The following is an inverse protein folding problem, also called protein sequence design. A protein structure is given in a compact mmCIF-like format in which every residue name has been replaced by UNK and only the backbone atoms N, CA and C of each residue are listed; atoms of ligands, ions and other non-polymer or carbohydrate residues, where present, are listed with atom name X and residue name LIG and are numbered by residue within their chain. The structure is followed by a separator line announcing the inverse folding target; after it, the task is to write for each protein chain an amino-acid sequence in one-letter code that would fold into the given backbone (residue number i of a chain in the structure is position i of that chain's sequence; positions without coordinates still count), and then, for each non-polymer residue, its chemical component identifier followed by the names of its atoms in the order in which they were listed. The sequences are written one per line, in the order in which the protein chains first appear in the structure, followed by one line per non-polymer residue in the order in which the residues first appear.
data_IF_221079540885
#
_entry.id   IF_221079540885
#
_cell.length_a   1.000
_cell.length_b   1.000
_cell.length_c   1.000
_cell.angle_alpha   90.00
_cell.angle_beta   90.00
_cell.angle_gamma   90.00
#
_symmetry.space_group_name_H-M   'P 1'
#
loop_
_entity.id
_entity.type
_entity.pdbx_description
1 polymer ?
#
# COMPACT_ATOMS: atom_id res chain seq x y z
N UNK A 1 56.91 5.68 29.30
CA UNK A 1 55.90 5.42 28.60
C UNK A 1 55.00 3.46 28.11
N UNK A 2 53.53 4.05 28.59
CA UNK A 2 53.31 2.71 28.11
C UNK A 2 51.92 2.80 27.47
N UNK A 3 51.66 3.07 25.86
CA UNK A 3 50.28 3.43 25.82
C UNK A 3 49.37 2.21 26.38
N UNK A 4 48.35 2.64 27.00
CA UNK A 4 47.00 1.96 27.01
C UNK A 4 46.12 1.99 26.05
N UNK A 5 45.79 0.85 25.03
CA UNK A 5 44.82 0.51 24.11
C UNK A 5 43.50 1.11 24.38
N UNK A 6 42.30 1.29 23.73
CA UNK A 6 41.11 1.79 24.67
C UNK A 6 40.27 0.87 24.36
N UNK A 7 39.29 -0.18 24.91
CA UNK A 7 38.43 -1.03 24.84
C UNK A 7 37.30 -0.04 24.21
N UNK A 8 36.83 -0.86 22.78
CA UNK A 8 35.57 -0.53 22.38
C UNK A 8 34.45 -1.00 23.42
N UNK A 9 33.65 0.07 23.45
CA UNK A 9 32.52 -0.10 24.42
C UNK A 9 32.02 -0.38 22.75
N UNK A 10 31.24 -1.55 22.62
CA UNK A 10 29.96 -1.89 22.22
C UNK A 10 29.09 -1.27 22.49
N UNK A 11 28.48 -0.54 21.37
CA UNK A 11 27.20 0.04 21.43
C UNK A 11 25.78 -0.87 21.37
N UNK A 12 25.03 -0.86 22.79
CA UNK A 12 23.84 -1.24 22.00
C UNK A 12 22.66 -1.12 21.48
N UNK A 13 22.63 -1.95 20.69
CA UNK A 13 22.02 -2.27 19.39
C UNK A 13 20.36 -1.54 20.28
N UNK A 14 19.75 -1.06 19.05
CA UNK A 14 18.55 -0.60 19.16
C UNK A 14 17.35 -1.54 19.52
N UNK A 15 15.90 -1.41 20.37
CA UNK A 15 15.46 -2.50 21.45
C UNK A 15 14.41 -3.01 20.69
N UNK A 16 13.82 -2.62 19.72
CA UNK A 16 12.85 -2.81 18.60
C UNK A 16 12.38 -4.34 18.35
N UNK A 17 14.03 -5.11 18.43
CA UNK A 17 13.36 -5.98 17.35
C UNK A 17 13.12 -7.50 18.88
N UNK A 18 13.59 -7.70 20.11
CA UNK A 18 13.26 -8.58 20.92
C UNK A 18 11.67 -8.41 21.92
N UNK A 19 10.54 -7.50 21.13
CA UNK A 19 9.65 -7.39 21.97
C UNK A 19 8.40 -7.87 21.17
N UNK A 20 8.40 -8.72 20.35
CA UNK A 20 7.48 -9.29 19.06
C UNK A 20 7.70 -10.92 19.32
N UNK A 21 7.87 -11.70 20.28
CA UNK A 21 7.61 -12.96 20.72
C UNK A 21 7.21 -12.96 21.68
N UNK A 22 6.01 -12.77 21.79
CA UNK A 22 5.42 -12.46 23.57
C UNK A 22 3.79 -12.24 23.06
N UNK A 23 3.06 -11.96 22.03
CA UNK A 23 1.82 -11.47 21.48
C UNK A 23 1.35 -12.33 20.55
N UNK A 24 0.75 -13.81 20.41
CA UNK A 24 0.03 -14.34 19.82
C UNK A 24 -1.50 -13.24 19.62
N UNK A 25 -1.11 -12.40 19.10
CA UNK A 25 -2.48 -11.37 18.16
C UNK A 25 -3.29 -12.24 17.75
N UNK A 26 -4.43 -12.78 18.41
CA UNK A 26 -5.73 -13.19 17.84
C UNK A 26 -6.35 -12.31 16.63
N UNK A 27 -6.33 -13.02 15.63
CA UNK A 27 -6.92 -12.66 14.69
C UNK A 27 -8.38 -12.12 15.02
N UNK A 28 -8.59 -10.57 15.22
CA UNK A 28 -10.09 -10.24 15.41
C UNK A 28 -10.61 -10.22 14.73
N UNK A 29 -11.64 -10.99 14.46
CA UNK A 29 -12.49 -11.69 13.54
C UNK A 29 -13.51 -10.34 13.17
N UNK A 30 -13.35 -9.62 12.96
CA UNK A 30 -14.30 -8.48 12.47
C UNK A 30 -15.77 -8.73 12.64
N UNK A 31 -16.13 -7.77 14.07
CA UNK A 31 -17.31 -8.13 14.54
C UNK A 31 -18.75 -6.91 13.64
N UNK A 32 -19.34 -7.68 12.71
CA UNK A 32 -20.19 -7.25 11.17
C UNK A 32 -21.24 -6.24 12.11
N UNK A 33 -21.71 -5.10 11.68
CA UNK A 33 -22.55 -5.03 12.00
C UNK A 33 -23.96 -4.81 10.85
N UNK A 34 -25.13 -5.25 10.96
CA UNK A 34 -25.81 -5.01 9.82
C UNK A 34 -26.51 -3.77 9.01
N UNK A 35 -25.32 -3.79 8.51
CA UNK A 35 -25.72 -2.32 7.31
C UNK A 35 -24.67 -2.24 6.27
N UNK A 36 -24.95 -1.67 4.86
CA UNK A 36 -24.57 -1.57 3.72
C UNK A 36 -22.91 -0.86 4.11
N UNK A 37 -21.83 -2.32 3.43
CA UNK A 37 -20.63 -1.82 4.00
C UNK A 37 -20.21 -0.90 3.17
N UNK A 38 -19.89 0.21 3.71
CA UNK A 38 -19.04 1.49 3.26
C UNK A 38 -18.02 1.28 2.75
N UNK A 39 -17.57 1.60 1.51
CA UNK A 39 -15.97 1.42 0.94
C UNK A 39 -15.10 2.74 1.41
N UNK A 40 -14.01 2.32 2.02
CA UNK A 40 -13.35 3.57 2.36
C UNK A 40 -11.60 3.74 1.68
N UNK A 41 -11.92 4.60 0.40
CA UNK A 41 -10.63 4.88 -0.11
C UNK A 41 -9.78 5.61 0.32
N UNK A 42 -8.60 5.41 0.43
CA UNK A 42 -7.54 6.60 0.93
C UNK A 42 -6.85 7.18 0.22
N UNK A 43 -6.62 8.14 -0.38
CA UNK A 43 -5.32 8.90 -1.35
C UNK A 43 -4.40 9.41 -0.45
N UNK A 44 -3.16 8.97 -0.84
CA UNK A 44 -1.86 9.51 0.37
C UNK A 44 -1.20 10.48 -1.37
N UNK A 45 -1.07 11.65 -1.05
CA UNK A 45 -0.60 12.18 -1.75
C UNK A 45 0.71 13.16 -1.05
N UNK A 46 2.04 12.96 -1.92
CA UNK A 46 3.14 13.56 -1.85
C UNK A 46 3.64 15.00 -2.28
N UNK A 47 2.48 16.17 -2.26
CA UNK A 47 2.34 16.94 -2.82
C UNK A 47 3.60 18.60 -2.01
N UNK A 48 3.79 18.89 -3.10
CA UNK A 48 5.35 19.65 -2.68
C UNK A 48 4.56 21.40 -2.26
N UNK A 49 3.40 21.60 -3.13
CA UNK A 49 2.61 23.16 -2.81
C UNK A 49 1.38 22.54 -2.99
N UNK A 50 0.65 24.02 -2.14
CA UNK A 50 -1.09 23.59 -1.80
C UNK A 50 -1.99 23.28 -3.30
N UNK A 51 -1.45 24.02 -4.75
CA UNK A 51 -1.98 23.71 -5.53
C UNK A 51 -0.82 22.41 -6.07
N UNK A 52 -0.70 21.96 -5.91
CA UNK A 52 -0.10 20.45 -6.45
C UNK A 52 -1.01 19.57 -7.31
N UNK A 53 -0.56 19.39 -8.74
CA UNK A 53 -1.26 18.64 -9.48
C UNK A 53 -1.37 16.98 -9.47
N UNK A 54 -0.39 16.66 -8.18
CA UNK A 54 -0.50 15.25 -7.75
C UNK A 54 -2.26 15.15 -6.81
N UNK A 55 -2.03 16.48 -5.84
CA UNK A 55 -3.39 16.46 -5.72
C UNK A 55 -4.48 16.48 -6.58
N UNK A 56 -4.50 17.10 -7.60
CA UNK A 56 -5.06 17.18 -8.44
C UNK A 56 -5.31 15.73 -9.26
N UNK A 57 -4.38 15.40 -9.31
CA UNK A 57 -4.66 13.77 -10.02
C UNK A 57 -5.70 12.96 -9.29
N UNK A 58 -5.01 13.09 -7.42
CA UNK A 58 -5.60 12.48 -7.08
C UNK A 58 -6.96 12.28 -6.74
N UNK A 59 -7.45 13.87 -6.35
CA UNK A 59 -8.84 14.32 -6.70
C UNK A 59 -9.98 13.44 -7.45
N UNK A 60 -9.44 13.78 -9.14
CA UNK A 60 -9.85 13.12 -9.97
C UNK A 60 -10.09 11.46 -10.01
N UNK A 61 -8.96 10.83 -9.50
CA UNK A 61 -9.18 9.60 -9.70
C UNK A 61 -10.31 9.52 -8.53
N UNK A 62 -10.37 10.02 -7.30
CA UNK A 62 -11.18 9.57 -6.46
C UNK A 62 -12.64 10.17 -7.14
N UNK A 63 -13.05 11.06 -7.42
CA UNK A 63 -14.20 11.62 -8.26
C UNK A 63 -14.41 10.90 -9.32
N UNK A 64 -13.94 9.84 -10.05
CA UNK A 64 -14.20 8.72 -11.03
C UNK A 64 -14.43 7.54 -10.35
N UNK A 65 -13.91 7.42 -9.00
CA UNK A 65 -14.29 6.57 -8.28
C UNK A 65 -15.87 6.59 -7.43
N UNK A 66 -15.81 7.74 -7.39
CA UNK A 66 -17.29 8.25 -6.67
C UNK A 66 -18.46 7.71 -8.13
N UNK A 67 -18.55 8.33 -8.83
CA UNK A 67 -18.85 7.96 -10.28
C UNK A 67 -19.22 6.77 -10.75
N UNK A 68 -18.03 6.01 -10.86
CA UNK A 68 -18.37 4.30 -11.25
C UNK A 68 -19.16 3.75 -9.88
N UNK A 69 -18.85 4.13 -8.93
CA UNK A 69 -19.55 3.73 -7.82
C UNK A 69 -20.87 3.50 -7.88
N UNK A 70 -21.63 4.88 -8.33
CA UNK A 70 -22.62 5.41 -8.71
C UNK A 70 -23.16 4.53 -9.43
N UNK A 71 -22.90 4.55 -10.86
CA UNK A 71 -23.28 3.47 -12.19
C UNK A 71 -23.28 2.82 -11.77
N UNK A 72 -22.51 1.46 -11.23
CA UNK A 72 -22.38 0.25 -10.80
C UNK A 72 -23.25 -0.16 -10.29
N UNK A 73 -24.45 0.97 -9.23
CA UNK A 73 -25.51 0.85 -8.92
C UNK A 73 -27.05 -0.75 -9.77
N UNK A 74 -26.80 -1.24 -9.46
CA UNK A 74 -28.23 -2.26 -10.28
C UNK A 74 -29.79 -1.42 -10.78
N UNK A 75 -30.18 -1.00 -11.72
CA UNK A 75 -31.25 0.12 -12.07
C UNK A 75 -32.51 -1.00 -11.66
N UNK A 76 -32.36 -2.32 -11.83
CA UNK A 76 -33.46 -3.48 -11.73
C UNK A 76 -33.65 -3.74 -9.98
N UNK A 77 -32.99 -3.05 -8.99
CA UNK A 77 -32.96 -3.52 -7.77
C UNK A 77 -34.27 -3.14 -7.49
N UNK A 78 -35.31 -3.63 -6.68
CA UNK A 78 -36.75 -3.35 -5.60
C UNK A 78 -36.03 -2.31 -4.77
N UNK A 79 -36.55 -0.53 -4.73
CA UNK A 79 -36.46 -0.24 -4.24
C UNK A 79 -35.66 -0.16 -2.48
N UNK A 80 -34.46 -0.71 -2.68
CA UNK A 80 -34.02 -0.80 -1.33
C UNK A 80 -32.86 0.08 -1.18
N UNK A 81 -32.93 1.76 -0.72
CA UNK A 81 -31.99 2.40 -0.92
C UNK A 81 -30.42 2.20 -0.61
N UNK A 82 -30.84 0.90 0.43
CA UNK A 82 -29.24 0.35 1.12
C UNK A 82 -28.08 -0.35 0.65
N UNK A 83 -28.67 -0.73 -0.48
CA UNK A 83 -27.62 -1.89 -1.52
C UNK A 83 -26.30 -1.23 -2.37
N UNK A 84 -26.58 -0.04 -2.49
CA UNK A 84 -24.87 0.69 -2.70
C UNK A 84 -24.32 1.52 -1.59
N UNK A 85 -23.37 0.79 -1.27
CA UNK A 85 -21.96 0.24 -0.14
C UNK A 85 -21.98 1.83 -0.68
N UNK A 86 -22.07 2.74 0.39
CA UNK A 86 -21.83 4.19 -0.07
C UNK A 86 -20.00 4.45 0.40
N UNK A 87 -19.40 4.98 -0.67
CA UNK A 87 -18.24 5.62 -0.92
C UNK A 87 -17.54 6.64 0.19
N UNK A 88 -16.95 6.20 1.03
CA UNK A 88 -15.87 7.49 1.69
C UNK A 88 -14.67 7.51 1.46
N UNK A 89 -13.89 8.50 1.15
CA UNK A 89 -13.02 8.97 -0.04
C UNK A 89 -12.25 10.38 0.96
N UNK A 90 -10.99 9.88 1.10
CA UNK A 90 -10.35 10.76 2.03
C UNK A 90 -8.89 11.48 0.91
N UNK A 91 -8.62 12.62 1.35
CA UNK A 91 -7.20 12.72 0.72
C UNK A 91 -6.10 12.95 2.49
N UNK A 92 -5.06 12.32 2.19
CA UNK A 92 -3.96 13.13 3.10
C UNK A 92 -2.97 13.10 2.29
N UNK A 93 -2.06 14.71 2.63
CA UNK A 93 -1.24 14.91 2.04
C UNK A 93 0.07 14.72 3.09
N UNK A 94 1.21 14.34 2.59
CA UNK A 94 2.41 14.27 3.66
C UNK A 94 3.02 15.16 3.77
N UNK A 95 2.90 16.75 2.81
CA UNK A 95 3.33 17.68 3.46
C UNK A 95 3.16 18.55 4.57
N UNK A 96 2.11 17.89 5.36
CA UNK A 96 1.53 18.31 6.37
C UNK A 96 2.23 17.47 7.46
N UNK A 97 2.62 16.87 7.55
CA UNK A 97 3.34 15.11 8.36
C UNK A 97 5.28 16.22 7.63
N UNK A 98 5.08 16.50 7.35
CA UNK A 98 7.00 16.35 6.99
C UNK A 98 7.69 16.58 8.00
N UNK A 99 7.46 17.38 9.27
CA UNK A 99 7.98 17.23 10.41
C UNK A 99 8.36 15.93 11.10
N UNK A 100 6.96 15.36 11.66
CA UNK A 100 6.37 14.28 11.77
C UNK A 100 7.10 12.96 11.92
N UNK A 101 7.53 13.39 10.21
CA UNK A 101 8.50 12.12 9.46
C UNK A 101 9.76 12.16 9.82
N UNK A 102 10.66 13.36 9.13
CA UNK A 102 11.66 13.77 9.91
C UNK A 102 11.88 13.49 11.18
N UNK A 103 11.49 14.06 12.05
CA UNK A 103 11.66 13.27 13.67
C UNK A 103 11.42 11.97 14.05
N UNK A 104 10.45 11.56 13.03
CA UNK A 104 10.14 9.59 13.17
C UNK A 104 11.91 8.78 12.47
N UNK A 105 11.89 9.28 11.47
CA UNK A 105 13.20 8.78 10.75
C UNK A 105 14.84 9.03 11.89
N UNK A 106 14.62 10.16 12.41
CA UNK A 106 15.96 10.28 13.52
C UNK A 106 15.76 9.72 14.88
N UNK A 107 14.93 9.40 15.22
CA UNK A 107 14.12 9.06 16.53
C UNK A 107 13.95 7.73 16.43
N UNK A 108 13.42 7.13 15.39
CA UNK A 108 12.72 5.50 15.36
C UNK A 108 11.24 5.45 15.88
N UNK A 109 10.75 6.72 16.58
CA UNK A 109 9.49 6.62 16.88
C UNK A 109 8.65 7.53 16.22
N UNK A 110 7.15 7.09 16.16
CA UNK A 110 6.30 8.02 14.98
C UNK A 110 5.51 8.97 16.41
N UNK A 111 4.94 9.92 15.87
CA UNK A 111 4.48 11.08 16.79
C UNK A 111 2.52 10.32 16.48
N UNK A 112 1.91 10.51 17.65
CA UNK A 112 1.04 10.15 17.35
C UNK A 112 0.09 10.41 16.04
N UNK A 113 0.13 11.72 15.53
CA UNK A 113 -0.98 11.98 14.39
C UNK A 113 -0.44 11.12 13.32
N UNK A 114 1.19 11.00 13.18
CA UNK A 114 1.28 10.06 12.01
C UNK A 114 0.92 8.61 12.20
N UNK A 115 0.98 8.71 13.58
CA UNK A 115 0.15 6.72 13.83
C UNK A 115 -1.00 7.06 13.55
N UNK A 116 -1.89 7.61 13.49
CA UNK A 116 -3.35 8.07 13.18
C UNK A 116 -3.38 7.90 11.35
N UNK A 117 -2.56 8.67 10.66
CA UNK A 117 -2.46 8.44 9.47
C UNK A 117 -1.91 6.95 9.12
N UNK A 118 -1.21 6.15 9.45
CA UNK A 118 -0.91 4.76 9.68
C UNK A 118 -2.13 4.07 9.68
N UNK A 119 -3.09 4.11 10.55
CA UNK A 119 -4.24 3.34 10.95
C UNK A 119 -5.16 3.61 10.12
N UNK A 120 -5.68 4.59 9.66
CA UNK A 120 -6.82 5.65 8.46
C UNK A 120 -5.48 4.03 7.24
N UNK A 121 -4.70 4.35 6.45
CA UNK A 121 -4.31 3.47 5.94
C UNK A 121 -4.43 2.49 5.87
N UNK A 122 -4.39 1.80 6.99
CA UNK A 122 -4.22 0.47 7.55
C UNK A 122 -5.94 -0.27 7.45
N UNK A 123 -6.70 0.58 7.63
CA UNK A 123 -8.36 0.19 7.82
C UNK A 123 -8.79 0.88 6.49
N UNK A 124 -8.16 1.67 5.39
CA UNK A 124 -8.99 1.50 4.54
C UNK A 124 -9.02 0.17 3.54
N UNK A 125 -10.31 0.53 2.69
CA UNK A 125 -10.57 -0.73 1.69
C UNK A 125 -9.63 -0.67 0.23
N UNK A 126 -9.05 0.46 -0.01
CA UNK A 126 -8.20 0.57 -1.20
C UNK A 126 -7.42 2.30 -0.45
N UNK A 127 -6.03 2.15 -1.59
CA UNK A 127 -5.26 3.26 -1.30
C UNK A 127 -5.04 3.63 -2.52
N UNK A 128 -4.74 4.68 -2.92
CA UNK A 128 -4.46 5.84 -4.22
C UNK A 128 -2.91 6.12 -3.52
N UNK A 129 -1.50 5.71 -3.90
CA UNK A 129 -0.64 6.93 -3.74
C UNK A 129 -0.17 7.40 -5.08
N UNK A 130 -0.43 8.65 -4.62
CA UNK A 130 0.24 9.97 -5.84
C UNK A 130 1.35 11.08 -5.33
N UNK A 131 2.09 10.72 -6.39
CA UNK A 131 3.34 11.35 -5.84
C UNK A 131 3.92 12.49 -7.08
N UNK A 132 4.16 13.78 -7.08
CA UNK A 132 5.35 13.93 -8.64
C UNK A 132 6.60 13.26 -8.30
N UNK A 133 6.75 13.01 -9.99
CA UNK A 133 8.44 12.81 -10.03
C UNK A 133 8.85 13.67 -10.77
N UNK A 134 10.38 13.36 -9.65
CA UNK A 134 11.30 14.58 -10.13
C UNK A 134 12.76 13.77 -10.38
N UNK A 135 13.55 14.10 -11.50
CA UNK A 135 14.88 13.24 -11.60
C UNK A 135 14.22 12.15 -12.01
N UNK A 136 13.62 11.46 -12.46
CA UNK A 136 13.20 10.12 -12.64
C UNK A 136 12.90 9.07 -11.65
N UNK A 137 12.71 9.80 -10.38
CA UNK A 137 12.48 9.44 -9.25
C UNK A 137 11.08 9.52 -8.42
N UNK A 138 10.34 9.36 -7.69
CA UNK A 138 9.16 9.61 -6.81
C UNK A 138 9.78 10.48 -5.88
N UNK A 139 9.14 11.74 -5.68
CA UNK A 139 9.69 12.85 -4.19
C UNK A 139 9.68 11.51 -3.28
N UNK A 140 11.13 12.25 -2.18
CA UNK A 140 11.80 11.62 -1.57
C UNK A 140 10.34 11.58 0.18
N UNK A 141 9.36 13.00 -0.28
CA UNK A 141 8.91 12.73 0.60
C UNK A 141 8.17 11.24 1.07
N UNK A 142 7.71 11.05 -0.09
CA UNK A 142 6.52 9.40 -0.39
C UNK A 142 7.21 7.87 -0.23
N UNK A 143 8.74 8.40 -0.48
CA UNK A 143 9.99 7.21 -0.12
C UNK A 143 9.98 7.06 1.37
N UNK A 144 10.57 8.02 1.89
CA UNK A 144 10.56 8.33 3.58
C UNK A 144 9.09 8.05 4.64
N UNK A 145 8.15 7.91 4.08
CA UNK A 145 6.82 7.88 4.20
C UNK A 145 6.66 6.14 4.43
N UNK A 146 6.77 5.61 3.03
CA UNK A 146 6.85 3.93 2.81
C UNK A 146 7.87 3.12 3.79
N UNK A 147 9.18 3.83 4.07
CA UNK A 147 9.99 3.06 4.86
C UNK A 147 10.08 3.41 6.54
N UNK A 148 9.00 3.87 6.85
CA UNK A 148 8.20 4.30 8.21
C UNK A 148 7.05 3.54 8.33
N UNK A 149 6.62 3.33 7.59
CA UNK A 149 5.05 2.15 7.27
C UNK A 149 5.70 0.87 7.85
N UNK A 150 5.18 0.65 9.25
CA UNK A 150 4.65 -0.56 9.51
C UNK A 150 4.67 -2.01 8.74
N UNK A 151 5.40 -2.98 9.81
CA UNK A 151 6.04 -3.98 8.31
C UNK A 151 4.26 -4.52 8.11
N UNK A 152 3.97 -5.19 6.41
CA UNK A 152 3.20 -5.64 6.46
C UNK A 152 1.86 -4.86 6.65
N UNK A 153 1.54 -3.96 7.25
CA UNK A 153 0.57 -3.06 7.18
C UNK A 153 -0.28 -2.36 6.07
N UNK A 154 0.17 -3.05 5.01
CA UNK A 154 -1.18 -2.95 3.38
C UNK A 154 -1.69 -4.34 3.44
N UNK A 155 -1.60 -5.43 3.48
CA UNK A 155 -2.13 -6.30 3.63
C UNK A 155 -2.90 -6.88 2.90
N UNK A 156 -3.48 -7.16 2.01
CA UNK A 156 -4.20 -7.45 1.36
C UNK A 156 -5.25 -6.33 0.61
N UNK A 157 -4.69 -5.01 1.10
CA UNK A 157 -4.57 -3.65 0.55
C UNK A 157 -4.43 -3.47 -1.00
N UNK A 158 -5.67 -3.39 -2.06
CA UNK A 158 -5.52 -2.63 -3.14
C UNK A 158 -4.87 -1.73 -3.13
N UNK A 159 -3.59 -1.38 -3.91
CA UNK A 159 -3.23 0.00 -3.99
C UNK A 159 -2.70 0.64 -5.42
N UNK A 160 -3.88 1.43 -6.18
CA UNK A 160 -3.40 2.41 -7.15
C UNK A 160 -2.20 2.89 -7.33
N UNK A 161 -1.02 3.03 -8.04
CA UNK A 161 0.04 3.74 -7.92
C UNK A 161 -0.34 4.85 -8.92
N UNK A 162 -0.32 6.79 -9.03
CA UNK A 162 -0.43 7.56 -9.28
C UNK A 162 0.36 8.25 -10.03
N UNK A 163 0.96 8.86 -10.24
CA UNK A 163 2.37 10.21 -10.32
C UNK A 163 1.64 11.13 -11.08
N UNK A 164 2.64 12.39 -11.26
CA UNK A 164 2.72 13.40 -12.29
C UNK A 164 3.87 14.12 -12.60
N UNK A 165 4.21 14.33 -13.84
CA UNK A 165 5.43 14.86 -14.33
C UNK A 165 5.78 15.94 -15.44
N UNK A 166 6.71 16.35 -16.00
CA UNK A 166 6.97 17.04 -16.52
C UNK A 166 6.57 16.64 -18.31
N UNK A 167 7.04 15.38 -18.41
CA UNK A 167 7.31 14.66 -20.01
C UNK A 167 6.46 13.24 -19.44
N UNK A 168 5.98 12.30 -20.41
CA UNK A 168 5.57 10.92 -20.43
C UNK A 168 6.73 10.10 -19.88
N UNK A 169 8.47 10.75 -20.20
CA UNK A 169 9.69 9.87 -20.39
C UNK A 169 9.77 9.27 -19.14
N UNK A 170 9.27 10.17 -18.26
CA UNK A 170 9.03 9.22 -16.64
C UNK A 170 8.24 8.74 -16.12
N UNK A 171 7.01 8.08 -16.86
CA UNK A 171 5.94 7.35 -16.63
C UNK A 171 6.39 6.33 -15.65
N UNK A 172 7.03 5.14 -15.78
CA UNK A 172 7.52 4.09 -15.41
C UNK A 172 8.38 4.30 -13.68
N UNK A 173 8.26 5.96 -13.66
CA UNK A 173 9.36 5.75 -12.26
C UNK A 173 8.46 5.38 -11.26
N UNK A 174 7.09 5.74 -11.00
CA UNK A 174 6.76 5.16 -9.75
C UNK A 174 6.38 4.01 -9.22
N UNK A 175 6.13 3.03 -10.98
CA UNK A 175 6.19 1.96 -10.77
C UNK A 175 7.80 1.21 -10.32
N UNK A 176 8.90 1.61 -11.20
CA UNK A 176 10.02 0.94 -10.91
C UNK A 176 10.85 1.17 -9.33
N UNK A 177 9.97 2.05 -8.53
CA UNK A 177 10.63 2.35 -7.18
C UNK A 177 9.63 1.90 -5.88
N UNK A 178 8.21 1.88 -6.25
CA UNK A 178 7.10 2.13 -5.55
C UNK A 178 6.55 0.93 -5.45
N UNK A 179 6.04 -0.24 -6.35
CA UNK A 179 5.45 -1.20 -6.65
C UNK A 179 6.59 -2.61 -5.91
N UNK A 180 7.94 -2.61 -5.77
CA UNK A 180 8.78 -3.63 -5.01
C UNK A 180 8.09 -3.45 -3.22
N UNK A 181 8.09 -1.90 -3.21
CA UNK A 181 8.30 -1.17 -1.99
C UNK A 181 6.10 -1.96 -1.53
N UNK A 182 5.64 -2.03 -2.25
CA UNK A 182 4.04 -2.00 -1.91
C UNK A 182 4.23 -3.70 -1.92
N UNK A 183 4.60 -4.48 -2.63
CA UNK A 183 4.75 -5.76 -2.33
C UNK A 183 5.77 -6.10 -0.73
N UNK A 184 6.60 -5.86 -0.31
CA UNK A 184 7.06 -5.77 0.80
C UNK A 184 6.11 -5.51 1.75
N UNK A 185 5.30 -4.10 2.04
CA UNK A 185 4.09 -4.21 2.71
C UNK A 185 3.23 -4.64 2.60
N UNK A 186 3.00 -6.15 1.31
CA UNK A 186 2.02 -7.01 1.43
C UNK A 186 0.48 -6.79 0.70
N UNK A 187 0.87 -5.07 0.66
CA UNK A 187 0.01 -4.80 -0.35
C UNK A 187 -0.41 -5.07 -1.72
N UNK A 188 -1.63 -5.54 -2.59
CA UNK A 188 -2.03 -5.54 -4.11
C UNK A 188 -1.50 -4.36 -4.98
N UNK A 189 -0.42 -3.95 -5.69
CA UNK A 189 -0.23 -3.19 -6.52
C UNK A 189 -0.89 -3.12 -7.69
N UNK A 190 -2.03 -2.56 -7.88
CA UNK A 190 -2.47 -2.84 -9.51
C UNK A 190 -1.73 -2.49 -10.54
N UNK A 191 -1.98 -3.53 -10.95
CA UNK A 191 -1.29 -3.93 -12.56
C UNK A 191 -1.55 -2.44 -13.49
N UNK A 192 -2.36 -1.59 -13.62
CA UNK A 192 -2.57 -0.23 -13.84
C UNK A 192 -2.20 1.04 -13.09
N UNK A 193 -1.01 1.47 -13.34
CA UNK A 193 -0.95 3.00 -13.07
C UNK A 193 -0.98 4.17 -13.85
N UNK A 194 -1.65 5.05 -13.07
CA UNK A 194 -1.72 6.49 -13.85
C UNK A 194 -0.62 7.39 -13.83
N UNK A 195 -0.33 8.12 -14.92
CA UNK A 195 0.59 8.92 -15.28
C UNK A 195 0.08 10.00 -15.97
N UNK A 196 0.39 11.34 -15.13
CA UNK A 196 -0.42 12.56 -15.35
C UNK A 196 0.86 13.51 -16.00
N UNK A 197 1.28 13.55 -17.32
CA UNK A 197 2.25 14.81 -17.98
C UNK A 197 1.53 16.05 -18.01
N UNK A 198 2.43 17.56 -18.07
CA UNK A 198 2.26 18.62 -18.42
C UNK A 198 0.91 19.09 -19.41
N UNK A 199 1.01 18.33 -20.65
CA UNK A 199 0.38 18.04 -21.42
C UNK A 199 -1.41 17.74 -21.60
N UNK A 200 -1.24 16.37 -20.29
CA UNK A 200 -2.73 16.06 -19.72
C UNK A 200 -3.26 17.50 -19.17
N UNK A 201 -3.15 18.65 -18.29
CA UNK A 201 -3.67 19.04 -18.07
C UNK A 201 -3.72 20.34 -18.80
N UNK A 202 -2.95 20.57 -20.19
CA UNK A 202 -3.17 21.84 -20.49
C UNK A 202 -3.94 21.70 -22.09
N UNK A 203 -4.07 19.66 -22.38
CA UNK A 203 -5.03 20.02 -23.77
C UNK A 203 -6.48 19.14 -23.36
N UNK A 204 -7.39 19.56 -24.11
CA UNK A 204 -8.76 18.58 -23.82
C UNK A 204 -8.79 17.57 -23.71
N UNK A 205 -9.14 16.90 -22.87
CA UNK A 205 -8.98 15.13 -21.91
C UNK A 205 -9.32 14.62 -22.98
N UNK A 206 -10.32 15.02 -24.09
CA UNK A 206 -10.83 13.99 -25.08
C UNK A 206 -9.22 13.65 -26.50
N UNK A 207 -8.12 14.68 -26.11
CA UNK A 207 -7.04 14.64 -26.70
C UNK A 207 -5.99 13.96 -26.20
N UNK A 208 -6.28 14.16 -24.51
CA UNK A 208 -4.95 13.50 -23.70
C UNK A 208 -5.40 11.77 -23.21
N UNK A 209 -6.68 11.55 -23.10
CA UNK A 209 -6.92 9.74 -23.08
C UNK A 209 -6.71 10.04 -21.70
N UNK A 210 -6.28 10.81 -20.81
CA UNK A 210 -6.49 10.83 -19.52
C UNK A 210 -7.23 10.24 -18.48
N UNK A 211 -8.52 10.81 -18.85
CA UNK A 211 -9.58 10.42 -18.33
C UNK A 211 -10.44 8.90 -18.43
N UNK A 212 -9.84 8.31 -19.94
CA UNK A 212 -9.50 6.45 -20.04
C UNK A 212 -9.12 6.12 -18.93
N UNK A 213 -7.62 6.98 -18.66
CA UNK A 213 -6.64 5.74 -17.91
C UNK A 213 -6.86 6.06 -16.55
N UNK A 214 -7.26 6.77 -15.90
CA UNK A 214 -7.98 6.86 -14.77
C UNK A 214 -9.26 6.22 -14.68
N UNK A 215 -10.29 6.11 -15.71
CA UNK A 215 -11.66 4.92 -15.35
C UNK A 215 -11.36 3.61 -15.53
N UNK A 216 -10.14 3.17 -16.41
CA UNK A 216 -9.70 1.78 -16.20
C UNK A 216 -9.33 1.62 -14.92
N UNK A 217 -8.02 2.51 -14.39
CA UNK A 217 -7.47 1.98 -13.16
C UNK A 217 -8.18 1.92 -12.01
N UNK A 218 -9.43 2.95 -12.01
CA UNK A 218 -10.28 2.91 -11.01
C UNK A 218 -11.24 2.03 -10.97
N UNK A 219 -11.68 1.51 -12.22
CA UNK A 219 -12.27 -0.03 -12.38
C UNK A 219 -11.73 -1.26 -11.68
N UNK A 220 -10.75 -1.32 -12.30
CA UNK A 220 -10.10 -2.44 -11.70
C UNK A 220 -9.55 -2.24 -10.09
N UNK A 221 -9.13 -1.09 -9.20
CA UNK A 221 -9.63 -1.23 -7.74
C UNK A 221 -10.63 -1.55 -7.01
N UNK A 222 -12.24 -0.70 -8.07
CA UNK A 222 -13.38 -1.10 -7.33
C UNK A 222 -13.73 -2.51 -7.46
N UNK A 223 -13.03 -3.18 -9.02
CA UNK A 223 -13.26 -4.82 -8.68
C UNK A 223 -12.63 -5.14 -7.42
N UNK A 224 -11.31 -5.30 -7.29
CA UNK A 224 -10.59 -5.57 -5.91
C UNK A 224 -11.02 -5.44 -4.78
N UNK A 225 -11.22 -4.23 -4.62
CA UNK A 225 -12.08 -3.74 -3.38
C UNK A 225 -13.29 -5.00 -2.92
N UNK A 226 -14.15 -4.65 -4.18
CA UNK A 226 -15.62 -5.45 -4.04
C UNK A 226 -15.25 -6.95 -4.03
N UNK A 227 -13.96 -7.45 -4.98
CA UNK A 227 -13.54 -8.94 -4.55
C UNK A 227 -13.55 -9.71 -3.21
N UNK A 228 -12.45 -8.74 -2.77
CA UNK A 228 -11.79 -8.75 -1.39
C UNK A 228 -13.41 -9.25 -0.50
N UNK A 229 -14.26 -8.70 -0.70
CA UNK A 229 -15.52 -8.51 0.42
C UNK A 229 -16.55 -9.82 -0.11
N UNK A 230 -16.39 -10.61 -1.06
CA UNK A 230 -16.62 -11.59 -1.47
C UNK A 230 -16.27 -12.99 -1.01
N UNK A 231 -14.88 -13.12 -1.11
CA UNK A 231 -14.48 -13.83 -0.94
C UNK A 231 -14.46 -14.56 0.81
N UNK A 232 -14.23 -13.48 1.77
CA UNK A 232 -14.78 -13.69 3.27
C UNK A 232 -15.61 -14.26 3.62
N UNK A 233 -16.95 -14.36 2.51
CA UNK A 233 -18.07 -15.11 2.46
C UNK A 233 -18.55 -16.11 2.10
N UNK A 234 -17.59 -16.91 0.97
CA UNK A 234 -17.53 -18.03 0.65
C UNK A 234 -16.71 -19.22 1.21
N UNK A 235 -16.51 -18.99 2.37
CA UNK A 235 -15.33 -19.78 2.93
C UNK A 235 -16.50 -20.86 4.12
N UNK A 236 -17.56 -20.69 3.65
CA UNK A 236 -19.26 -21.68 4.36
C UNK A 236 -19.16 -22.85 3.97
N UNK A 237 -18.55 -23.20 2.26
CA UNK A 237 -19.20 -24.74 2.10
C UNK A 237 -18.05 -25.07 1.39
N UNK A 238 -16.93 -25.78 2.13
CA UNK A 238 -16.47 -26.78 1.92
C UNK A 238 -15.55 -27.62 2.78
N UNK A 239 -16.31 -28.69 3.03
CA UNK A 239 -16.13 -29.36 3.48
C UNK A 239 -15.73 -30.88 2.48
N UNK A 240 -14.84 -30.72 2.32
CA UNK A 240 -14.12 -32.13 1.89
C UNK A 240 -13.84 -33.41 2.77
N UNK A 241 -14.81 -34.33 2.68
CA UNK A 241 -14.10 -35.18 2.71
C UNK A 241 -13.21 -35.92 2.46
N UNK A 242 -12.06 -35.46 2.71
CA UNK A 242 -10.78 -36.16 1.90
C UNK A 242 -9.90 -37.15 3.28
N UNK A 243 -9.25 -37.94 2.62
CA UNK A 243 -9.21 -39.12 3.35
C UNK A 243 -7.62 -38.64 4.40
N UNK A 244 -7.74 -39.27 5.95
CA UNK A 244 -6.52 -39.41 6.83
C UNK A 244 -5.30 -40.05 6.81
N UNK A 245 -4.72 -38.84 6.04
CA UNK A 245 -3.22 -38.37 5.64
C UNK A 245 -2.29 -38.28 6.59
N UNK A 246 -1.13 -39.35 7.27
CA UNK A 246 -0.47 -39.16 8.19
C UNK A 246 0.26 -37.57 7.86
N UNK A 247 0.33 -37.11 8.36
CA UNK A 247 1.30 -35.88 8.61
C UNK A 247 2.29 -36.02 8.99
N UNK A 248 3.74 -36.36 8.32
CA UNK A 248 5.20 -36.16 8.57
C UNK A 248 5.34 -35.08 9.47
N UNK A 249 5.41 -34.80 10.68
CA UNK A 249 6.50 -33.62 11.61
C UNK A 249 7.54 -33.64 10.65
N UNK A 250 7.47 -32.31 9.97
CA UNK A 250 8.93 -31.97 9.52
C UNK A 250 9.22 -30.77 10.71
N UNK A 251 10.32 -30.85 11.03
CA UNK A 251 11.25 -30.42 12.00
C UNK A 251 11.69 -29.43 11.12
N UNK A 252 11.93 -27.76 11.96
CA UNK A 252 12.51 -26.56 11.10
C UNK A 252 13.69 -26.61 10.64
N UNK A 253 14.03 -26.56 9.60
CA UNK A 253 15.05 -26.62 8.94
C UNK A 253 16.04 -25.13 9.04
N UNK A 254 16.98 -25.40 9.95
CA UNK A 254 17.44 -23.58 9.98
C UNK A 254 18.14 -23.66 8.64
N UNK A 255 17.30 -22.63 8.09
CA UNK A 255 18.09 -21.57 6.69
C UNK A 255 19.34 -21.30 6.61
N UNK A 256 20.14 -20.90 8.03
CA UNK A 256 21.35 -20.54 7.81
C UNK A 256 22.40 -21.42 8.24
N UNK A 257 21.86 -22.84 8.09
CA UNK A 257 23.30 -23.75 8.98
C UNK A 257 23.95 -24.04 7.83
N UNK A 258 25.39 -23.58 8.45
CA UNK A 258 26.44 -23.54 7.20
C UNK A 258 26.44 -25.11 6.42
N UNK A 259 26.41 -26.15 7.28
CA UNK A 259 26.19 -27.22 6.69
C UNK A 259 25.26 -27.97 5.79
N UNK A 260 24.43 -26.54 5.52
CA UNK A 260 22.74 -26.88 4.69
C UNK A 260 23.17 -26.04 3.63
N UNK A 261 23.75 -25.13 3.45
CA UNK A 261 24.07 -23.98 2.31
C UNK A 261 24.57 -24.37 1.51
N UNK A 262 24.37 -25.40 0.24
CA UNK A 262 25.14 -25.50 -0.80
C UNK A 262 26.58 -23.94 -1.22
N UNK A 263 27.56 -24.77 -1.07
CA UNK A 263 28.74 -23.95 -1.47
C UNK A 263 28.81 -23.24 -2.92
N UNK A 264 28.70 -22.05 -2.95
CA UNK A 264 28.48 -21.60 -4.48
C UNK A 264 29.73 -21.88 -5.42
N UNK A 265 30.78 -22.02 -5.02
CA UNK A 265 32.14 -22.22 -5.42
C UNK A 265 32.04 -23.80 -6.25
N UNK A 266 30.83 -24.89 -6.28
CA UNK A 266 30.60 -26.11 -5.98
C UNK A 266 29.72 -25.79 -7.36
N UNK A 267 28.38 -24.46 -7.56
CA UNK A 267 27.85 -24.49 -8.53
C UNK A 267 27.85 -23.80 -10.01
N UNK A 268 29.82 -23.14 -9.77
CA UNK A 268 30.25 -23.00 -10.77
C UNK A 268 31.05 -23.63 -11.46
N UNK A 269 30.51 -24.72 -11.80
CA UNK A 269 31.54 -25.90 -12.89
C UNK A 269 32.69 -25.44 -13.25
N UNK A 270 33.96 -25.67 -13.23
CA UNK A 270 35.43 -25.71 -13.75
C UNK A 270 35.23 -25.52 -15.40
#
# INVERSE_FOLDING_TARGET
MTHGSPRSRRRPHPRWRTELQGRSGTCTRRRRTPGGLTVKITALTASLSESSTSNRLAQRILDAAAELATEAAPETAPADPQATAPLETEIINLREFSRQLVDSMLTGVPSDELDEVYAKLRTSDAVVLAAPVYNATPIGLLTMFLQLFPEAGLRGIPVLLASTGGTVRHSLAMDQHIRPVIAYLKGLALPTAVFAATDDWGLPEEQTGMRRRIEAAVEELLELTSGSRQGAGNSRGASTSGAHGTSRRVEPVDEFDPNTITPFDQLLGR
#
